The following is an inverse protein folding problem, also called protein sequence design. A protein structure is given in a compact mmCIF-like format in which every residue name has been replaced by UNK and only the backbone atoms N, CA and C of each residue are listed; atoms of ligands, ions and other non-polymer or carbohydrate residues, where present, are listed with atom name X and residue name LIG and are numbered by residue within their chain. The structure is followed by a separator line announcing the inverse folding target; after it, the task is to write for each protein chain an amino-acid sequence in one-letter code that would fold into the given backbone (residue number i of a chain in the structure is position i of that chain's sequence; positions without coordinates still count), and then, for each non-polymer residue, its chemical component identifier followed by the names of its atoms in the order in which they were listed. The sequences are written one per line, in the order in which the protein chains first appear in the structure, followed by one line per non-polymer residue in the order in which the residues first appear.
data_IF_400641581675
#
_entry.id   IF_400641581675
#
_cell.length_a   1.000
_cell.length_b   1.000
_cell.length_c   1.000
_cell.angle_alpha   90.00
_cell.angle_beta   90.00
_cell.angle_gamma   90.00
#
_symmetry.space_group_name_H-M   'P 1'
#
loop_
_entity.id
_entity.type
_entity.pdbx_description
1 polymer ?
#
# COMPACT_ATOMS: atom_id res chain seq x y z
N UNK A 1 31.12 14.93 10.24
CA UNK A 1 31.48 13.61 10.90
C UNK A 1 30.25 13.37 11.22
N UNK A 2 29.06 13.58 10.52
CA UNK A 2 27.76 12.95 11.39
C UNK A 2 26.72 12.67 9.96
N UNK A 3 26.81 11.77 9.26
CA UNK A 3 25.83 11.53 7.86
C UNK A 3 26.38 9.74 7.72
N UNK A 4 25.97 8.69 8.70
CA UNK A 4 25.87 7.45 8.27
C UNK A 4 24.59 6.87 8.94
N UNK A 5 23.49 7.64 9.17
CA UNK A 5 22.85 6.89 10.65
C UNK A 5 21.44 6.30 9.78
N UNK A 6 20.81 7.14 8.40
CA UNK A 6 19.24 6.93 7.67
C UNK A 6 18.94 5.66 7.40
N UNK A 7 20.59 4.86 6.76
CA UNK A 7 20.10 3.68 5.76
C UNK A 7 19.69 2.63 6.21
N UNK A 8 19.53 2.24 7.44
CA UNK A 8 19.28 1.18 8.35
C UNK A 8 18.18 0.61 8.88
N UNK A 9 17.01 1.62 8.69
CA UNK A 9 15.36 2.06 9.34
C UNK A 9 14.27 1.37 8.34
N UNK A 10 15.00 1.41 6.83
CA UNK A 10 13.71 0.76 5.85
C UNK A 10 14.14 -0.48 5.63
N UNK A 11 14.82 -1.45 5.79
CA UNK A 11 14.68 -3.20 6.34
C UNK A 11 13.73 -3.57 7.10
N UNK A 12 13.72 -3.19 8.34
CA UNK A 12 12.97 -3.36 9.64
C UNK A 12 11.71 -3.56 9.63
N UNK A 13 11.00 -2.89 8.75
CA UNK A 13 9.51 -2.55 8.28
C UNK A 13 9.06 -3.40 8.06
N UNK A 14 9.40 -4.64 7.06
CA UNK A 14 8.65 -5.41 6.19
C UNK A 14 8.74 -6.79 7.33
N UNK A 15 8.83 -6.67 8.68
CA UNK A 15 8.74 -7.97 9.44
C UNK A 15 8.12 -8.39 10.45
N UNK A 16 6.83 -7.27 10.60
CA UNK A 16 6.20 -6.97 12.19
C UNK A 16 4.51 -7.54 11.85
N UNK A 17 3.84 -7.88 10.70
CA UNK A 17 2.56 -7.98 10.45
C UNK A 17 2.11 -8.92 10.33
N UNK A 18 2.65 -10.22 11.19
CA UNK A 18 2.02 -11.53 11.25
C UNK A 18 1.90 -11.42 13.01
N UNK A 19 0.93 -11.02 14.04
CA UNK A 19 0.37 -11.30 15.13
C UNK A 19 -1.30 -11.67 15.26
N UNK A 20 -1.55 -12.78 14.68
CA UNK A 20 -2.72 -12.85 14.48
C UNK A 20 -4.02 -12.63 15.72
N UNK A 21 -4.55 -11.97 15.11
CA UNK A 21 -6.29 -11.33 15.87
C UNK A 21 -6.79 -12.78 15.57
N UNK A 22 -7.08 -13.34 16.52
CA UNK A 22 -8.10 -14.83 16.95
C UNK A 22 -9.17 -13.71 17.30
N UNK A 23 -10.06 -12.92 16.02
CA UNK A 23 -11.53 -12.45 16.22
C UNK A 23 -12.57 -13.85 16.04
N UNK A 24 -13.22 -13.41 17.44
CA UNK A 24 -14.59 -14.33 17.66
C UNK A 24 -15.43 -13.87 16.43
N UNK A 25 -15.48 -15.04 15.76
CA UNK A 25 -16.24 -14.59 14.42
C UNK A 25 -17.49 -15.38 14.75
N UNK A 26 -18.42 -14.19 14.96
CA UNK A 26 -19.91 -14.26 15.05
C UNK A 26 -20.50 -14.38 13.13
N UNK A 27 -20.94 -15.84 13.26
CA UNK A 27 -21.68 -16.39 12.46
C UNK A 27 -22.06 -15.63 11.50
N UNK A 28 -21.84 -15.01 10.54
CA UNK A 28 -22.60 -14.49 9.53
C UNK A 28 -23.15 -15.53 8.66
N UNK A 29 -24.20 -15.58 8.25
CA UNK A 29 -24.77 -16.46 7.21
C UNK A 29 -24.35 -16.24 5.66
N UNK A 30 -23.15 -16.76 5.60
CA UNK A 30 -22.67 -16.75 4.58
C UNK A 30 -22.84 -18.01 4.22
N UNK A 31 -24.50 -18.37 2.63
CA UNK A 31 -24.91 -19.89 2.18
C UNK A 31 -23.32 -20.08 1.74
N UNK A 32 -22.48 -21.13 1.98
CA UNK A 32 -21.38 -22.04 1.34
C UNK A 32 -22.03 -22.39 0.22
N UNK A 33 -22.97 -22.02 -0.16
CA UNK A 33 -24.10 -22.98 -1.32
C UNK A 33 -23.88 -22.78 -2.75
N UNK A 34 -23.35 -21.48 -3.17
CA UNK A 34 -23.17 -20.85 -4.50
C UNK A 34 -21.59 -21.52 -5.36
N UNK A 35 -21.43 -21.64 -4.38
CA UNK A 35 -19.87 -22.90 -5.58
C UNK A 35 -20.77 -23.88 -5.57
N UNK A 36 -20.96 -24.23 -7.09
CA UNK A 36 -21.72 -25.25 -7.10
C UNK A 36 -20.57 -26.14 -7.84
N UNK A 37 -20.71 -27.47 -7.72
CA UNK A 37 -19.83 -28.37 -7.60
C UNK A 37 -19.31 -28.60 -8.93
N UNK A 38 -20.13 -27.77 -10.15
CA UNK A 38 -19.91 -27.62 -11.62
C UNK A 38 -18.14 -26.63 -11.47
N UNK A 39 -17.92 -26.46 -11.07
CA UNK A 39 -16.53 -26.02 -11.07
C UNK A 39 -15.33 -26.82 -10.86
N UNK A 40 -15.64 -27.62 -9.85
CA UNK A 40 -15.03 -29.49 -9.76
C UNK A 40 -14.69 -30.59 -10.49
N UNK A 41 -16.09 -30.44 -11.38
CA UNK A 41 -16.18 -31.35 -12.05
C UNK A 41 -15.77 -31.16 -13.41
N UNK A 42 -15.61 -30.08 -13.91
CA UNK A 42 -15.27 -29.35 -14.93
C UNK A 42 -13.16 -29.44 -15.34
N UNK A 43 -12.36 -29.99 -13.71
CA UNK A 43 -11.15 -30.89 -13.39
C UNK A 43 -10.97 -32.29 -13.46
N UNK A 44 -11.90 -32.86 -13.08
CA UNK A 44 -11.98 -34.29 -13.51
C UNK A 44 -12.60 -34.91 -14.81
N UNK A 45 -13.01 -34.19 -15.73
CA UNK A 45 -12.94 -34.92 -17.01
C UNK A 45 -11.69 -34.96 -18.07
N UNK A 46 -12.14 -35.84 -18.70
CA UNK A 46 -10.95 -36.14 -19.76
C UNK A 46 -10.53 -34.62 -20.56
N UNK A 47 -9.27 -34.58 -19.95
CA UNK A 47 -8.14 -33.71 -20.65
C UNK A 47 -8.40 -33.39 -21.95
N UNK A 48 -8.50 -32.23 -22.09
CA UNK A 48 -9.26 -32.12 -23.70
C UNK A 48 -7.48 -31.36 -23.91
N UNK A 49 -7.19 -31.13 -25.41
CA UNK A 49 -6.00 -31.38 -26.16
C UNK A 49 -5.31 -29.78 -25.93
N UNK A 50 -6.75 -28.86 -25.87
CA UNK A 50 -6.70 -27.89 -25.58
C UNK A 50 -6.04 -27.12 -24.10
N UNK A 51 -6.54 -27.82 -23.00
CA UNK A 51 -6.01 -27.71 -22.10
C UNK A 51 -4.49 -28.31 -21.82
N UNK A 52 -4.15 -29.17 -22.65
CA UNK A 52 -2.90 -29.87 -22.53
C UNK A 52 -2.09 -28.93 -22.74
N UNK A 53 -2.40 -28.48 -24.06
CA UNK A 53 -1.33 -27.19 -24.86
C UNK A 53 -0.90 -26.42 -24.67
N UNK A 54 -2.46 -25.65 -23.89
CA UNK A 54 -2.29 -24.54 -22.67
C UNK A 54 -1.34 -24.33 -21.37
N UNK A 55 -1.24 -25.93 -20.82
CA UNK A 55 0.12 -26.26 -19.77
C UNK A 55 1.08 -26.58 -20.05
N UNK A 56 1.36 -27.10 -21.10
CA UNK A 56 2.59 -27.26 -22.36
C UNK A 56 3.07 -26.10 -22.62
N UNK A 57 1.89 -25.10 -23.15
CA UNK A 57 2.66 -23.95 -23.49
C UNK A 57 3.20 -22.83 -22.68
N UNK A 58 2.81 -23.13 -21.70
CA UNK A 58 2.64 -22.33 -19.89
C UNK A 58 4.42 -23.19 -18.99
N UNK A 59 4.22 -24.68 -19.26
CA UNK A 59 5.59 -24.86 -18.95
C UNK A 59 6.59 -25.07 -19.66
N UNK A 60 6.84 -24.40 -21.31
CA UNK A 60 7.32 -24.55 -21.82
C UNK A 60 8.27 -22.94 -21.90
N UNK A 61 7.34 -22.00 -21.52
CA UNK A 61 7.84 -20.98 -20.80
C UNK A 61 7.81 -20.17 -19.71
N UNK A 62 7.77 -21.23 -18.87
CA UNK A 62 7.89 -20.81 -17.17
C UNK A 62 8.89 -22.01 -16.67
N UNK A 63 9.30 -23.37 -17.05
CA UNK A 63 9.81 -24.58 -16.56
C UNK A 63 11.24 -24.58 -17.50
N UNK A 64 11.72 -23.48 -17.72
CA UNK A 64 13.43 -23.81 -18.45
C UNK A 64 14.47 -22.54 -18.31
N UNK A 65 14.92 -22.73 -16.75
CA UNK A 65 16.27 -22.08 -16.62
C UNK A 65 17.20 -22.94 -17.01
N UNK A 66 17.26 -24.07 -17.52
CA UNK A 66 18.31 -24.96 -17.77
C UNK A 66 19.04 -25.15 -18.96
N UNK A 67 18.04 -25.30 -19.96
CA UNK A 67 18.38 -25.98 -21.49
C UNK A 67 17.65 -24.95 -23.03
N UNK A 68 17.80 -23.75 -22.61
CA UNK A 68 17.43 -23.53 -23.95
C UNK A 68 18.51 -22.58 -24.15
N UNK A 69 19.34 -23.10 -25.32
CA UNK A 69 20.26 -22.06 -25.88
C UNK A 69 19.83 -20.51 -26.03
N UNK A 70 20.12 -19.85 -25.22
CA UNK A 70 20.13 -18.71 -24.97
C UNK A 70 21.02 -18.07 -26.15
N UNK A 71 21.05 -17.81 -27.10
CA UNK A 71 21.93 -16.48 -28.31
C UNK A 71 22.52 -15.82 -26.71
N UNK A 72 23.37 -15.73 -26.35
CA UNK A 72 23.91 -14.91 -25.61
C UNK A 72 24.32 -13.28 -26.31
N UNK A 73 23.00 -13.03 -26.36
CA UNK A 73 23.35 -11.62 -27.25
C UNK A 73 24.53 -10.41 -26.33
N UNK A 74 25.53 -10.56 -27.28
CA UNK A 74 26.47 -9.44 -26.46
C UNK A 74 25.75 -8.14 -25.96
N UNK A 75 25.95 -7.86 -24.24
CA UNK A 75 25.58 -6.79 -23.88
C UNK A 75 24.06 -6.82 -23.58
N UNK A 76 22.96 -7.86 -23.39
CA UNK A 76 21.87 -8.29 -23.37
C UNK A 76 21.74 -8.11 -22.15
N UNK A 77 20.49 -7.26 -21.58
CA UNK A 77 20.32 -7.22 -19.89
C UNK A 77 19.43 -8.50 -19.25
N UNK A 78 19.31 -8.87 -18.63
CA UNK A 78 18.73 -10.04 -17.83
C UNK A 78 17.14 -9.40 -17.27
N UNK A 79 16.23 -10.07 -18.34
CA UNK A 79 14.50 -9.32 -18.11
C UNK A 79 13.93 -9.49 -16.71
N UNK A 80 14.73 -10.91 -15.98
CA UNK A 80 14.12 -10.98 -14.92
C UNK A 80 14.80 -10.23 -13.54
N UNK A 81 16.41 -10.03 -14.17
CA UNK A 81 17.63 -9.11 -13.34
C UNK A 81 16.26 -7.78 -13.13
N UNK A 82 16.21 -7.24 -14.22
CA UNK A 82 15.36 -6.02 -14.49
C UNK A 82 14.18 -6.03 -14.01
N UNK A 83 13.36 -6.79 -13.82
CA UNK A 83 12.36 -7.36 -12.98
C UNK A 83 12.31 -7.37 -11.63
N UNK A 84 12.93 -7.88 -11.24
CA UNK A 84 12.98 -8.06 -9.74
C UNK A 84 13.60 -6.62 -9.51
N UNK A 85 14.61 -6.31 -9.90
CA UNK A 85 15.20 -4.64 -9.07
C UNK A 85 14.49 -4.16 -9.41
N UNK A 86 13.32 -3.55 -10.12
CA UNK A 86 12.36 -2.66 -10.58
C UNK A 86 10.99 -3.00 -9.39
N UNK A 87 10.90 -4.63 -8.52
CA UNK A 87 10.02 -4.74 -8.11
C UNK A 87 10.72 -4.42 -6.64
N UNK A 88 11.93 -4.71 -5.93
CA UNK A 88 11.84 -4.53 -4.87
C UNK A 88 12.54 -2.51 -4.85
N UNK A 89 12.94 -1.84 -5.92
CA UNK A 89 13.37 -0.36 -5.91
C UNK A 89 12.88 0.37 -7.07
N UNK A 90 11.44 0.53 -7.06
CA UNK A 90 10.53 1.03 -8.49
C UNK A 90 11.90 2.14 -9.31
N UNK A 91 12.42 2.28 -10.54
CA UNK A 91 12.90 2.45 -11.17
C UNK A 91 14.07 1.93 -11.32
N UNK A 92 14.70 1.07 -10.72
CA UNK A 92 16.47 0.74 -11.03
C UNK A 92 16.43 -0.41 -12.13
N UNK A 93 15.38 -1.03 -12.23
CA UNK A 93 15.32 -2.26 -13.40
C UNK A 93 15.12 -1.39 -15.04
N UNK A 94 14.58 -0.15 -14.70
CA UNK A 94 14.91 0.58 -16.10
C UNK A 94 16.13 1.16 -16.27
N UNK A 95 16.41 1.70 -15.23
CA UNK A 95 17.84 1.85 -15.16
C UNK A 95 19.19 1.39 -15.69
N UNK A 96 18.78 -0.18 -15.24
CA UNK A 96 19.54 -0.99 -15.27
C UNK A 96 19.48 -1.64 -17.29
N UNK A 97 18.00 -0.97 -17.49
CA UNK A 97 17.95 -1.68 -18.89
C UNK A 97 18.91 -0.06 -19.79
N UNK A 98 19.05 0.74 -19.13
CA UNK A 98 19.40 1.85 -20.03
C UNK A 98 18.29 3.18 -20.39
N UNK A 99 17.32 2.96 -19.62
CA UNK A 99 16.06 3.34 -19.74
C UNK A 99 16.02 4.46 -18.76
N UNK A 100 15.88 6.45 -19.49
CA UNK A 100 16.05 7.38 -17.94
C UNK A 100 14.63 7.41 -17.24
N UNK A 101 13.39 6.63 -17.83
CA UNK A 101 11.69 7.22 -17.42
C UNK A 101 12.26 6.40 -15.77
N UNK A 102 13.31 5.44 -15.45
CA UNK A 102 12.77 5.00 -14.45
C UNK A 102 13.16 5.75 -13.28
N UNK A 103 14.00 7.29 -13.44
CA UNK A 103 13.75 8.22 -12.59
C UNK A 103 12.32 8.59 -11.87
N UNK A 104 11.24 8.10 -13.02
CA UNK A 104 9.99 8.84 -12.38
C UNK A 104 9.53 7.56 -11.75
N UNK A 105 9.67 6.13 -11.97
CA UNK A 105 9.08 5.85 -10.73
C UNK A 105 9.84 5.82 -9.74
N UNK A 106 11.47 6.25 -9.16
CA UNK A 106 11.65 6.78 -8.03
C UNK A 106 11.33 7.55 -8.08
N UNK A 107 11.40 8.69 -8.35
CA UNK A 107 10.34 10.45 -7.95
C UNK A 107 8.88 9.92 -7.11
N UNK A 108 8.05 8.74 -8.37
CA UNK A 108 6.72 8.67 -7.60
C UNK A 108 6.99 8.35 -5.77
N UNK A 109 7.99 7.22 -5.66
CA UNK A 109 8.24 6.38 -4.33
C UNK A 109 8.72 7.67 -3.38
N UNK A 110 9.83 8.29 -3.39
CA UNK A 110 9.84 9.40 -2.51
C UNK A 110 8.42 10.33 -2.35
N UNK A 111 7.89 10.60 -2.59
CA UNK A 111 6.95 11.54 -3.21
C UNK A 111 5.52 10.52 -1.99
N UNK A 112 5.46 9.28 -2.81
CA UNK A 112 4.37 8.23 -1.87
C UNK A 112 4.95 8.21 -0.34
N UNK A 113 6.09 7.75 -0.04
CA UNK A 113 6.62 7.89 0.73
C UNK A 113 6.68 9.24 2.28
N UNK A 114 6.91 10.34 1.38
CA UNK A 114 6.66 11.55 2.07
C UNK A 114 5.52 11.94 1.85
N UNK A 115 4.43 10.92 1.50
CA UNK A 115 2.77 11.72 1.24
C UNK A 115 2.39 10.49 2.81
N UNK A 116 2.77 9.69 2.97
CA UNK A 116 2.59 8.46 4.00
C UNK A 116 2.65 9.04 5.66
N UNK A 117 4.24 9.34 5.50
CA UNK A 117 4.97 10.21 6.84
C UNK A 117 4.33 11.44 7.02
N UNK A 118 3.54 12.05 5.92
CA UNK A 118 3.08 13.53 6.85
C UNK A 118 1.51 13.22 7.13
N UNK A 119 1.03 12.20 6.38
CA UNK A 119 -0.40 12.40 6.72
C UNK A 119 -0.29 11.88 8.09
N UNK A 120 0.51 10.77 8.39
CA UNK A 120 0.08 9.83 10.11
C UNK A 120 0.73 10.88 10.71
N UNK A 121 1.51 11.38 10.67
CA UNK A 121 2.62 12.94 11.71
C UNK A 121 0.99 13.73 11.67
N UNK A 122 0.20 14.35 10.70
CA UNK A 122 -1.12 15.24 10.50
C UNK A 122 -1.91 14.50 11.78
N UNK A 123 -2.43 13.27 10.88
CA UNK A 123 -3.15 12.63 12.19
C UNK A 123 -3.39 12.90 13.29
N UNK A 124 -1.52 12.00 13.68
CA UNK A 124 -1.38 12.00 14.94
C UNK A 124 -1.84 13.30 16.20
N UNK A 125 -1.19 14.28 15.38
CA UNK A 125 -1.31 15.75 15.95
C UNK A 125 -2.94 15.91 16.11
N UNK A 126 -3.94 15.88 15.13
CA UNK A 126 -5.27 15.98 15.31
C UNK A 126 -5.48 15.11 16.31
N UNK A 127 -5.25 14.15 16.53
CA UNK A 127 -5.47 13.13 17.44
C UNK A 127 -5.14 13.33 19.09
N UNK A 128 -4.02 14.17 19.11
CA UNK A 128 -3.10 14.77 20.63
C UNK A 128 -3.59 16.22 21.05
N UNK A 129 -4.38 16.94 19.70
CA UNK A 129 -5.52 17.81 19.65
C UNK A 129 -6.78 17.71 20.52
N UNK A 130 -7.43 16.73 19.97
CA UNK A 130 -8.96 16.30 20.26
C UNK A 130 -8.23 15.67 21.99
N UNK A 131 -7.54 15.01 22.24
CA UNK A 131 -6.94 14.45 23.44
C UNK A 131 -7.11 16.13 24.80
N UNK A 132 -6.14 17.08 23.85
CA UNK A 132 -6.02 18.12 24.84
C UNK A 132 -7.11 18.50 24.70
N UNK A 133 -8.22 18.92 24.23
CA UNK A 133 -9.34 18.99 23.89
C UNK A 133 -10.34 19.17 24.87
N UNK A 134 -10.31 17.50 24.94
CA UNK A 134 -11.12 16.83 25.97
C UNK A 134 -10.87 16.91 27.47
N UNK A 135 -9.33 17.07 27.65
CA UNK A 135 -8.14 17.55 29.02
C UNK A 135 -8.23 15.90 29.63
N UNK A 136 -8.33 15.67 31.34
CA UNK A 136 -7.79 14.81 31.53
C UNK A 136 -9.06 14.16 31.95
N UNK A 137 -10.06 12.92 31.92
CA UNK A 137 -10.94 12.47 32.70
C UNK A 137 -11.78 12.03 33.69
N UNK A 138 -10.53 12.08 34.75
CA UNK A 138 -10.12 12.39 35.89
C UNK A 138 -10.33 13.73 36.48
N UNK A 139 -10.35 14.59 35.61
CA UNK A 139 -10.26 16.17 36.15
C UNK A 139 -11.67 16.68 35.82
N UNK A 140 -12.49 17.02 36.98
CA UNK A 140 -14.23 17.59 36.90
C UNK A 140 -13.66 18.91 36.17
N UNK A 141 -12.90 20.23 35.90
CA UNK A 141 -12.52 20.05 35.27
C UNK A 141 -12.70 20.95 34.04
N UNK A 142 -12.29 19.29 33.12
CA UNK A 142 -11.86 19.09 32.05
C UNK A 142 -13.28 19.23 31.03
N UNK A 143 -13.47 19.28 29.93
CA UNK A 143 -14.42 19.15 28.83
C UNK A 143 -15.19 17.58 28.90
N UNK A 144 -14.56 16.88 29.27
CA UNK A 144 -15.23 15.55 29.33
C UNK A 144 -14.74 14.81 30.55
N UNK A 145 -15.34 14.25 31.58
CA UNK A 145 -14.75 13.75 33.29
C UNK A 145 -16.38 12.72 33.16
N UNK A 146 -15.23 11.84 33.93
CA UNK A 146 -15.94 10.87 34.79
C UNK A 146 -17.37 11.07 35.51
N UNK A 147 -16.79 12.26 36.62
CA UNK A 147 -17.28 12.52 37.52
C UNK A 147 -18.86 13.37 37.19
N UNK A 148 -19.19 14.02 35.68
CA UNK A 148 -20.01 14.61 34.84
C UNK A 148 -20.82 13.51 34.24
N UNK A 149 -20.42 12.59 33.98
CA UNK A 149 -20.66 11.05 33.04
C UNK A 149 -22.13 10.79 34.56
N UNK A 150 -21.18 10.14 35.49
CA UNK A 150 -21.53 9.82 36.87
C UNK A 150 -22.94 10.41 37.19
N UNK A 151 -22.57 11.85 37.64
CA UNK A 151 -23.95 12.95 38.31
C UNK A 151 -24.87 13.06 37.11
N UNK A 152 -24.78 12.94 36.05
CA UNK A 152 -25.75 12.98 34.83
C UNK A 152 -26.69 11.59 35.14
N UNK A 153 -26.11 10.82 34.81
CA UNK A 153 -26.52 9.04 34.58
C UNK A 153 -27.08 8.22 35.37
N UNK A 154 -26.47 8.93 36.97
CA UNK A 154 -26.37 7.61 38.08
C UNK A 154 -25.56 6.59 37.87
N UNK A 155 -24.74 6.10 36.61
CA UNK A 155 -24.09 5.21 36.17
C UNK A 155 -22.71 5.37 36.85
N UNK A 156 -21.98 3.99 37.46
CA UNK A 156 -20.24 3.85 37.49
C UNK A 156 -19.78 4.49 36.08
N UNK A 157 -18.96 4.90 36.35
CA UNK A 157 -18.06 4.89 35.46
C UNK A 157 -16.33 3.97 35.13
N UNK A 158 -16.85 3.44 36.07
CA UNK A 158 -15.53 2.00 36.33
C UNK A 158 -15.34 1.20 34.55
N UNK A 159 -15.77 1.08 34.42
CA UNK A 159 -15.63 0.46 32.68
C UNK A 159 -15.09 1.73 31.93
N UNK A 160 -15.08 2.59 32.04
CA UNK A 160 -14.62 3.49 31.34
C UNK A 160 -13.58 4.72 31.66
N UNK A 161 -13.21 4.40 33.20
CA UNK A 161 -12.13 4.32 33.83
C UNK A 161 -11.16 2.81 33.63
N UNK A 162 -11.10 2.02 33.50
CA UNK A 162 -10.37 0.84 33.16
C UNK A 162 -9.93 0.61 31.45
N UNK A 163 -11.50 0.90 30.76
CA UNK A 163 -10.68 1.07 28.80
C UNK A 163 -9.96 2.29 28.81
N UNK A 164 -9.77 3.66 29.45
CA UNK A 164 -9.14 4.63 29.58
C UNK A 164 -7.63 4.54 30.10
N UNK A 165 -7.16 3.80 31.15
CA UNK A 165 -6.10 2.61 31.73
C UNK A 165 -5.76 2.07 30.52
N UNK A 166 -6.46 0.69 30.12
CA UNK A 166 -6.16 0.00 29.29
C UNK A 166 -5.68 0.09 27.40
N UNK A 167 -6.56 0.92 27.11
CA UNK A 167 -6.52 1.71 25.61
C UNK A 167 -7.12 2.85 25.69
N UNK A 168 -6.65 3.89 25.65
CA UNK A 168 -6.57 5.50 25.43
C UNK A 168 -7.43 5.94 24.25
N UNK A 169 -7.41 5.25 22.90
CA UNK A 169 -7.87 5.31 22.03
C UNK A 169 -8.94 4.69 21.94
N UNK A 170 -9.21 3.68 22.35
CA UNK A 170 -10.82 2.82 22.37
C UNK A 170 -11.54 4.01 23.14
N UNK A 171 -10.91 4.38 24.27
CA UNK A 171 -11.84 5.19 25.11
C UNK A 171 -12.33 6.52 24.34
N UNK A 172 -11.34 7.29 23.70
CA UNK A 172 -11.48 8.42 22.89
C UNK A 172 -12.73 8.14 21.60
N UNK A 173 -12.29 7.10 21.11
CA UNK A 173 -13.63 6.73 20.46
C UNK A 173 -15.03 6.18 20.99
N UNK A 174 -14.86 5.80 22.22
CA UNK A 174 -16.39 5.55 23.06
C UNK A 174 -17.09 6.65 22.94
N UNK A 175 -16.58 7.81 23.99
CA UNK A 175 -16.68 8.77 24.01
C UNK A 175 -17.17 10.12 22.96
N UNK A 176 -16.27 9.65 21.96
CA UNK A 176 -16.98 10.40 21.00
C UNK A 176 -18.71 9.81 19.93
N UNK A 177 -18.42 8.64 19.80
CA UNK A 177 -19.33 8.16 18.53
C UNK A 177 -20.37 6.94 19.54
N UNK A 178 -20.61 6.76 20.91
CA UNK A 178 -21.37 6.17 21.58
C UNK A 178 -22.34 7.35 22.09
N UNK A 179 -24.04 7.52 22.10
CA UNK A 179 -24.53 8.53 22.82
C UNK A 179 -24.43 8.59 24.00
N UNK A 180 -24.23 7.02 24.32
CA UNK A 180 -24.61 6.99 26.08
C UNK A 180 -23.33 7.75 27.29
N UNK A 181 -22.07 8.32 26.34
CA UNK A 181 -20.71 8.80 27.03
C UNK A 181 -21.26 10.38 26.48
N UNK A 182 -22.27 10.53 25.92
CA UNK A 182 -22.62 11.96 25.40
C UNK A 182 -22.26 13.13 27.22
N UNK A 183 -23.36 12.31 27.66
CA UNK A 183 -23.53 13.22 29.40
C UNK A 183 -22.33 13.45 29.98
N UNK A 184 -21.33 12.99 29.80
CA UNK A 184 -19.85 12.91 30.22
C UNK A 184 -19.39 14.63 29.47
N UNK A 185 -19.58 15.07 28.32
CA UNK A 185 -19.45 16.12 27.79
C UNK A 185 -19.64 17.64 28.98
N UNK A 186 -18.92 18.85 28.65
CA UNK A 186 -19.53 20.21 29.44
C UNK A 186 -20.69 20.98 28.62
N UNK A 187 -20.20 20.50 27.14
CA UNK A 187 -21.46 21.16 26.22
C UNK A 187 -21.20 20.21 25.19
N UNK A 188 -22.44 20.27 24.31
CA UNK A 188 -22.35 19.86 22.94
C UNK A 188 -20.91 20.00 21.87
N UNK A 189 -20.98 21.66 22.24
CA UNK A 189 -20.13 22.34 21.12
C UNK A 189 -18.45 21.77 21.23
N UNK A 190 -18.67 21.46 22.98
CA UNK A 190 -17.06 20.54 23.10
C UNK A 190 -17.02 19.26 22.23
N UNK A 191 -18.23 18.74 22.53
CA UNK A 191 -18.30 17.46 21.95
C UNK A 191 -17.78 17.57 20.43
N UNK A 192 -18.74 18.17 19.76
CA UNK A 192 -18.34 18.57 18.06
C UNK A 192 -17.14 19.31 17.59
N UNK A 193 -16.29 19.54 18.53
CA UNK A 193 -14.90 20.26 18.10
C UNK A 193 -14.07 18.84 18.56
N UNK A 194 -14.34 18.15 19.51
CA UNK A 194 -13.56 16.90 19.84
C UNK A 194 -13.81 15.70 18.28
N UNK A 195 -15.04 15.68 17.64
CA UNK A 195 -15.60 14.84 17.15
C UNK A 195 -14.78 15.36 15.46
N UNK A 196 -15.30 16.49 15.16
CA UNK A 196 -14.67 17.51 14.23
C UNK A 196 -12.79 17.05 14.20
N UNK A 197 -12.07 17.26 15.66
CA UNK A 197 -11.02 16.77 15.20
C UNK A 197 -10.37 15.52 14.76
N UNK A 198 -11.28 14.30 15.26
CA UNK A 198 -10.91 13.05 15.33
C UNK A 198 -11.51 13.01 13.83
N UNK A 199 -12.89 13.24 12.98
CA UNK A 199 -13.05 13.11 11.78
C UNK A 199 -11.67 13.27 10.99
N UNK A 200 -11.28 14.53 11.05
CA UNK A 200 -10.05 15.45 10.34
C UNK A 200 -8.98 14.01 10.63
N UNK A 201 -8.78 13.79 11.52
CA UNK A 201 -7.60 12.74 11.62
C UNK A 201 -7.94 11.19 10.84
N UNK A 202 -8.94 11.07 11.22
CA UNK A 202 -9.55 9.75 9.82
C UNK A 202 -9.55 10.07 8.30
N UNK A 203 -9.67 11.01 8.44
CA UNK A 203 -9.53 11.76 7.12
C UNK A 203 -8.14 11.48 6.38
N UNK A 204 -7.00 11.96 7.35
CA UNK A 204 -5.64 11.90 7.10
C UNK A 204 -5.14 10.71 7.01
N UNK A 205 -5.64 9.90 8.24
CA UNK A 205 -5.20 8.38 8.28
C UNK A 205 -5.75 7.80 6.41
N UNK A 206 -6.83 7.71 6.18
CA UNK A 206 -7.28 7.63 4.51
C UNK A 206 -6.54 8.13 3.65
N UNK A 207 -5.46 8.93 3.81
CA UNK A 207 -5.11 10.00 2.71
C UNK A 207 -3.76 8.67 2.87
N UNK A 208 -2.83 8.66 3.76
CA UNK A 208 -1.98 7.82 4.02
C UNK A 208 -1.80 6.77 3.68
N UNK A 209 -2.96 5.97 3.73
CA UNK A 209 -3.45 4.69 3.51
C UNK A 209 -3.73 4.39 2.10
N UNK A 210 -4.08 5.86 1.48
CA UNK A 210 -4.18 5.91 -0.71
C UNK A 210 -2.57 5.91 -0.87
N UNK A 211 -2.22 6.95 -0.34
CA UNK A 211 -0.44 6.67 -0.27
C UNK A 211 0.69 5.46 -0.52
N UNK A 212 -0.11 4.39 0.97
CA UNK A 212 0.40 2.72 0.33
C UNK A 212 0.24 2.48 -0.81
N UNK A 213 -1.34 2.73 -0.83
CA UNK A 213 -1.86 1.40 -2.03
C UNK A 213 -1.04 2.14 -3.66
N UNK A 214 -0.74 3.71 -3.79
CA UNK A 214 0.07 4.06 -5.03
C UNK A 214 1.66 3.42 -4.69
N UNK A 215 1.98 3.52 -3.44
CA UNK A 215 3.66 2.83 -3.40
C UNK A 215 3.23 1.07 -4.30
N UNK A 216 2.48 0.57 -3.43
CA UNK A 216 2.56 -1.02 -4.12
C UNK A 216 2.16 -1.03 -5.31
N UNK A 217 1.20 0.14 -6.16
CA UNK A 217 0.91 0.16 -7.42
C UNK A 217 2.19 0.46 -8.38
N UNK A 218 3.21 1.60 -7.81
CA UNK A 218 3.70 1.62 -8.36
C UNK A 218 5.26 0.74 -8.45
N UNK A 219 5.29 -0.07 -7.30
CA UNK A 219 6.53 -1.33 -7.46
C UNK A 219 5.72 -2.47 -8.59
N UNK A 220 4.37 -2.38 -8.47
CA UNK A 220 4.20 -3.54 -9.48
C UNK A 220 4.21 -2.94 -11.00
N UNK A 221 3.53 -1.64 -11.20
CA UNK A 221 4.02 -1.04 -12.05
C UNK A 221 5.24 -0.82 -12.88
N UNK A 222 5.96 -0.81 -12.27
CA UNK A 222 7.59 -0.51 -12.44
C UNK A 222 8.07 -1.98 -12.97
N UNK A 223 8.23 -3.02 -12.14
CA UNK A 223 8.32 -4.30 -12.41
C UNK A 223 8.32 -4.68 -13.80
N UNK A 224 6.79 -4.62 -14.37
CA UNK A 224 6.25 -5.12 -15.64
C UNK A 224 7.14 -3.75 -16.40
N UNK A 225 7.21 -3.03 -16.21
CA UNK A 225 7.94 -1.67 -17.27
C UNK A 225 9.58 -2.17 -17.59
N UNK A 226 9.87 -2.50 -16.01
CA UNK A 226 11.35 -2.50 -16.20
C UNK A 226 11.87 -4.26 -17.06
N UNK A 227 10.66 -5.10 -16.90
CA UNK A 227 10.89 -6.35 -17.50
C UNK A 227 10.87 -5.93 -19.15
N UNK A 228 10.08 -5.09 -19.35
CA UNK A 228 9.50 -4.66 -21.16
C UNK A 228 10.88 -4.06 -21.45
N UNK A 229 11.26 -2.97 -20.97
CA UNK A 229 12.30 -2.72 -20.92
C UNK A 229 13.50 -3.23 -21.51
N UNK A 230 14.13 -3.94 -20.08
CA UNK A 230 15.11 -5.29 -21.00
C UNK A 230 14.64 -6.50 -22.12
N UNK A 231 13.46 -6.66 -22.00
CA UNK A 231 13.02 -7.42 -23.26
C UNK A 231 13.24 -6.53 -24.54
N UNK A 232 12.51 -5.63 -24.82
CA UNK A 232 12.71 -4.38 -25.93
C UNK A 232 14.40 -4.23 -25.86
N UNK A 233 15.37 -4.20 -25.22
CA UNK A 233 16.98 -4.04 -25.63
C UNK A 233 16.97 -5.42 -25.87
N UNK A 234 17.20 -6.15 -25.62
CA UNK A 234 17.40 -7.37 -26.20
C UNK A 234 16.98 -7.84 -27.45
N UNK A 235 15.68 -6.93 -27.95
CA UNK A 235 15.49 -7.40 -28.86
C UNK A 235 16.48 -6.98 -30.35
N UNK A 236 17.16 -8.18 -30.77
CA UNK A 236 18.37 -7.56 -32.36
C UNK A 236 16.70 -7.58 -33.17
N UNK A 237 16.46 -6.56 -34.01
CA UNK A 237 16.04 -5.97 -34.93
C UNK A 237 16.57 -6.86 -36.10
N UNK A 238 16.34 -8.27 -36.68
CA UNK A 238 17.36 -8.49 -37.83
C UNK A 238 17.80 -7.56 -38.70
N UNK A 239 19.12 -7.54 -38.76
CA UNK A 239 19.51 -6.48 -40.18
C UNK A 239 20.24 -5.54 -39.36
N UNK A 240 21.04 -5.19 -37.68
CA UNK A 240 21.06 -4.28 -37.41
C UNK A 240 20.23 -3.17 -37.21
N UNK A 241 19.09 -2.72 -37.14
CA UNK A 241 17.69 -2.55 -36.76
C UNK A 241 17.51 -1.98 -35.87
N UNK A 242 17.22 -1.03 -35.01
CA UNK A 242 16.82 -0.68 -33.47
C UNK A 242 16.03 0.08 -33.49
N UNK A 243 14.96 -0.53 -32.93
CA UNK A 243 14.03 0.81 -32.44
C UNK A 243 14.10 1.54 -31.05
N UNK A 244 14.31 2.59 -31.31
CA UNK A 244 14.36 3.46 -29.94
C UNK A 244 13.08 3.86 -30.25
N UNK A 245 12.16 3.97 -29.00
CA UNK A 245 11.14 4.63 -28.36
C UNK A 245 11.53 5.52 -27.31
N UNK A 246 10.97 6.77 -27.53
CA UNK A 246 11.65 7.79 -26.25
C UNK A 246 10.00 8.80 -25.70
N UNK A 247 10.14 9.07 -24.99
CA UNK A 247 8.75 10.14 -23.88
C UNK A 247 9.71 11.21 -23.45
N UNK A 248 9.71 12.31 -24.53
CA UNK A 248 9.90 13.52 -24.10
C UNK A 248 8.74 14.25 -24.10
N UNK A 249 8.78 15.64 -22.70
CA UNK A 249 7.75 16.84 -22.68
C UNK A 249 8.07 17.89 -23.56
N UNK A 250 7.59 17.98 -24.91
CA UNK A 250 8.07 19.88 -25.93
C UNK A 250 6.83 20.26 -25.34
N UNK A 251 6.50 21.76 -25.72
CA UNK A 251 6.31 22.95 -25.00
C UNK A 251 5.07 22.28 -24.74
N UNK A 252 4.73 21.53 -23.45
CA UNK A 252 3.46 21.45 -22.64
C UNK A 252 3.11 20.23 -22.87
N UNK A 253 3.11 19.38 -24.00
CA UNK A 253 2.40 18.25 -24.10
C UNK A 253 3.15 17.07 -24.29
N UNK A 254 2.87 15.93 -24.03
CA UNK A 254 3.91 14.67 -23.96
C UNK A 254 3.84 14.32 -25.24
N UNK A 255 5.13 14.39 -25.84
CA UNK A 255 5.64 14.12 -27.15
C UNK A 255 6.48 12.65 -27.02
N UNK A 256 6.02 11.82 -27.93
CA UNK A 256 6.26 10.12 -27.68
C UNK A 256 7.47 10.59 -29.35
N UNK A 257 8.69 10.07 -29.21
CA UNK A 257 9.30 9.84 -30.52
C UNK A 257 9.94 7.96 -30.51
N UNK A 258 9.41 7.60 -31.73
CA UNK A 258 9.88 5.94 -32.09
C UNK A 258 10.67 6.53 -33.67
N UNK A 259 12.24 5.44 -32.82
CA UNK A 259 13.46 5.94 -34.25
C UNK A 259 13.83 4.67 -34.41
N UNK A 260 13.74 4.46 -36.07
CA UNK A 260 14.16 3.20 -36.38
C UNK A 260 15.77 3.60 -36.48
N UNK A 261 16.43 2.87 -35.95
CA UNK A 261 17.85 3.39 -36.27
C UNK A 261 18.65 1.89 -36.51
N UNK A 262 19.82 1.90 -37.84
CA UNK A 262 20.08 1.02 -38.56
C UNK A 262 21.64 1.35 -38.31
N UNK A 263 22.41 0.35 -38.06
CA UNK A 263 23.59 0.40 -37.71
C UNK A 263 24.49 -0.46 -39.29
N UNK A 264 25.28 0.59 -39.79
CA UNK A 264 25.68 0.02 -41.05
C UNK A 264 27.09 -0.58 -40.11
#
# INVERSE_FOLDING_TARGET
MRALGVACVVCCALGSAAAARTAHATEAPWRADVISPLGLELLTGDETPSLILAQRAIDREWTSPGDSDYVKIPGGKSELGAMTMSAAFPGTGQLYAGESRGFYFAALEVLGWAGVLFFHHDANGLREDARALAGEPADSTSKWSFQRYENATNQDASYLKSLYAADPEAFDQAIDNDPLYAPGWSTSQDHSQFSDLRDQSDRRLTQAHVSEGTLWVNHVVAAFDAWRAARLHNMPLGGGIGLKADGHWRAGHPAFTVALQRSF
#
